data_IF_947265690580
#
_entry.id   IF_947265690580
#
_cell.length_a   1.000
_cell.length_b   1.000
_cell.length_c   1.000
_cell.angle_alpha   90.00
_cell.angle_beta   90.00
_cell.angle_gamma   90.00
#
_symmetry.space_group_name_H-M   'P 1'
#
loop_
_entity.id
_entity.type
_entity.pdbx_description
1 polymer ?
#
# COMPACT_ATOMS: atom_id res chain seq x y z
N UNK A 1 13.04 38.50 19.40
CA UNK A 1 12.00 37.52 18.47
C UNK A 1 13.51 37.06 17.85
N UNK A 2 13.25 35.76 18.59
CA UNK A 2 14.43 34.27 18.08
C UNK A 2 13.23 33.49 17.62
N UNK A 3 13.58 33.14 15.68
CA UNK A 3 13.22 32.05 15.23
C UNK A 3 13.75 30.87 15.42
N UNK A 4 13.56 29.72 16.06
CA UNK A 4 14.13 28.78 16.26
C UNK A 4 13.64 27.97 15.64
N UNK A 5 14.60 27.55 14.36
CA UNK A 5 14.13 26.62 13.06
C UNK A 5 14.72 24.91 13.52
N UNK A 6 13.57 24.06 14.42
CA UNK A 6 13.77 22.74 14.47
C UNK A 6 14.08 22.62 12.77
N UNK A 7 15.28 21.72 13.55
CA UNK A 7 15.53 20.65 12.43
C UNK A 7 14.77 20.13 10.77
N UNK A 8 16.04 20.35 9.91
CA UNK A 8 16.05 19.74 8.61
C UNK A 8 14.91 18.27 8.51
N UNK A 9 13.84 18.46 8.39
CA UNK A 9 13.11 17.41 8.14
C UNK A 9 11.21 17.79 8.71
N UNK A 10 10.34 18.14 7.95
CA UNK A 10 9.43 18.86 8.59
C UNK A 10 8.25 17.08 8.67
N UNK A 11 8.82 16.11 8.95
CA UNK A 11 8.14 14.97 9.46
C UNK A 11 6.91 15.64 10.35
N UNK A 12 5.95 15.52 9.89
CA UNK A 12 4.58 15.67 10.37
C UNK A 12 4.23 15.49 11.62
N UNK A 13 3.43 15.90 12.60
CA UNK A 13 3.14 16.18 14.14
C UNK A 13 1.08 15.90 13.77
N UNK A 14 1.21 14.27 13.82
CA UNK A 14 -0.84 13.97 13.25
C UNK A 14 -0.55 12.94 12.78
N UNK A 15 -2.28 12.45 12.33
CA UNK A 15 -2.34 11.59 11.19
C UNK A 15 -2.92 12.54 10.47
N UNK A 16 -3.09 11.97 9.05
CA UNK A 16 -4.32 12.57 7.86
C UNK A 16 -5.17 12.67 8.11
N UNK A 17 -5.90 13.52 7.70
CA UNK A 17 -7.47 13.91 7.78
C UNK A 17 -7.60 12.35 6.75
N UNK A 18 -9.07 12.53 6.84
CA UNK A 18 -9.69 11.68 5.25
C UNK A 18 -9.50 12.47 4.27
N UNK A 19 -9.22 13.99 3.95
CA UNK A 19 -9.57 14.76 2.58
C UNK A 19 -7.65 14.09 2.47
N UNK A 20 -7.08 14.31 3.13
CA UNK A 20 -5.43 14.10 3.26
C UNK A 20 -5.44 12.53 2.47
N UNK A 21 -6.23 11.55 3.24
CA UNK A 21 -6.02 10.15 3.02
C UNK A 21 -6.80 10.17 1.36
N UNK A 22 -7.56 10.98 1.00
CA UNK A 22 -8.06 10.67 -0.59
C UNK A 22 -6.95 11.26 -1.32
N UNK A 23 -6.87 12.56 -0.95
CA UNK A 23 -5.85 12.90 -2.01
C UNK A 23 -4.27 12.19 -2.19
N UNK A 24 -3.72 11.41 -1.11
CA UNK A 24 -2.80 10.96 -1.16
C UNK A 24 -2.77 9.13 -1.66
N UNK A 25 -4.45 8.71 -2.01
CA UNK A 25 -4.80 7.65 -2.87
C UNK A 25 -4.33 8.23 -4.39
N UNK A 26 -5.00 9.30 -4.52
CA UNK A 26 -5.49 9.89 -5.73
C UNK A 26 -3.92 10.20 -6.34
N UNK A 27 -2.73 10.77 -5.46
CA UNK A 27 -1.63 11.58 -5.80
C UNK A 27 -1.11 10.33 -6.28
N UNK A 28 -1.10 9.19 -5.69
CA UNK A 28 -0.28 7.74 -6.01
C UNK A 28 -0.99 6.79 -7.22
N UNK A 29 -2.25 6.69 -7.65
CA UNK A 29 -2.71 6.72 -8.66
C UNK A 29 -2.43 7.20 -10.15
N UNK A 30 -3.03 8.84 -9.85
CA UNK A 30 -2.04 9.55 -11.14
C UNK A 30 -0.43 9.88 -11.16
N UNK A 31 0.86 9.01 -10.86
CA UNK A 31 1.73 8.76 -10.37
C UNK A 31 1.98 7.77 -11.43
N UNK A 32 0.89 6.31 -11.01
CA UNK A 32 1.40 5.18 -12.02
C UNK A 32 0.38 5.42 -13.30
N UNK A 33 -0.62 5.98 -13.40
CA UNK A 33 -1.63 6.45 -15.00
C UNK A 33 -0.14 6.83 -15.52
N UNK A 34 0.60 7.78 -15.18
CA UNK A 34 1.23 8.50 -15.82
C UNK A 34 2.57 7.91 -16.34
N UNK A 35 2.83 6.93 -15.81
CA UNK A 35 4.22 6.09 -15.93
C UNK A 35 4.23 4.57 -16.40
N UNK A 36 2.52 4.24 -15.95
CA UNK A 36 2.24 3.06 -16.92
C UNK A 36 1.82 3.24 -18.54
N UNK A 37 2.02 2.10 -19.35
CA UNK A 37 1.27 2.19 -20.36
C UNK A 37 -0.39 2.06 -20.29
N UNK A 38 -0.49 0.87 -19.69
CA UNK A 38 -1.48 0.17 -19.21
C UNK A 38 -2.08 1.28 -18.14
N UNK A 39 -3.42 2.04 -18.66
CA UNK A 39 -4.09 2.94 -18.00
C UNK A 39 -4.84 1.91 -16.78
N UNK A 40 -4.62 2.65 -15.11
CA UNK A 40 -5.27 2.02 -14.16
C UNK A 40 -6.53 1.80 -14.37
N UNK A 41 -7.63 1.36 -13.78
CA UNK A 41 -9.22 0.81 -13.41
C UNK A 41 -9.08 0.65 -11.99
N UNK A 42 -10.17 1.18 -11.31
CA UNK A 42 -10.58 0.73 -10.07
C UNK A 42 -11.48 -0.19 -10.03
N UNK A 43 -11.70 -0.94 -9.03
CA UNK A 43 -12.97 -2.02 -8.77
C UNK A 43 -14.09 -0.93 -8.85
N UNK A 44 -15.35 -1.82 -8.90
CA UNK A 44 -16.75 -0.71 -8.30
C UNK A 44 -17.11 -0.93 -7.00
N UNK A 45 -17.37 -0.23 -6.67
CA UNK A 45 -17.66 0.35 -4.64
C UNK A 45 -18.15 -0.77 -4.39
N UNK A 46 -19.22 -2.14 -5.32
CA UNK A 46 -19.89 -3.02 -5.00
C UNK A 46 -19.41 -3.95 -4.77
N UNK A 47 -17.97 -4.13 -5.67
CA UNK A 47 -16.90 -5.25 -5.28
C UNK A 47 -16.45 -5.25 -4.40
N UNK A 48 -16.38 -3.97 -3.86
CA UNK A 48 -15.20 -3.49 -2.27
C UNK A 48 -15.59 -4.28 -1.36
N UNK A 49 -17.16 -3.27 -1.57
CA UNK A 49 -18.43 -3.53 -0.18
C UNK A 49 -18.03 -4.87 -0.21
N UNK A 50 -18.30 -5.78 -1.18
CA UNK A 50 -18.84 -7.58 -1.34
C UNK A 50 -17.43 -7.61 -0.61
N UNK A 51 -15.75 -7.24 -0.96
CA UNK A 51 -15.29 -8.33 -0.16
C UNK A 51 -14.48 -8.01 1.18
N UNK A 52 -15.27 -6.37 1.66
CA UNK A 52 -15.00 -6.69 3.09
C UNK A 52 -15.69 -7.14 3.90
N UNK A 53 -17.44 -8.03 3.55
CA UNK A 53 -17.73 -8.49 3.93
C UNK A 53 -17.34 -10.20 3.83
N UNK A 54 -16.48 -10.20 2.79
CA UNK A 54 -15.78 -11.61 2.12
C UNK A 54 -14.62 -11.72 3.42
N UNK A 55 -13.94 -10.94 3.76
CA UNK A 55 -12.52 -11.06 4.42
C UNK A 55 -13.11 -11.07 6.19
N UNK A 56 -14.45 -10.58 6.34
CA UNK A 56 -14.37 -10.76 7.60
C UNK A 56 -13.64 -9.93 8.62
N UNK A 57 -12.61 -9.08 8.35
CA UNK A 57 -11.54 -8.18 8.86
C UNK A 57 -12.47 -7.05 8.88
N UNK A 58 -11.33 -5.95 9.80
CA UNK A 58 -11.51 -4.75 9.55
C UNK A 58 -10.51 -4.12 8.41
N UNK A 59 -11.39 -4.02 6.98
CA UNK A 59 -10.68 -3.25 5.61
C UNK A 59 -10.17 -1.54 6.06
N UNK A 60 -9.17 -1.04 6.44
CA UNK A 60 -9.07 0.33 6.28
C UNK A 60 -9.51 1.11 4.83
N UNK A 61 -10.19 2.31 5.64
CA UNK A 61 -10.99 2.83 4.40
C UNK A 61 -10.02 3.48 3.37
N UNK A 62 -8.87 3.92 3.55
CA UNK A 62 -7.65 4.32 2.75
C UNK A 62 -7.59 3.51 1.50
N UNK A 63 -7.42 1.78 2.43
CA UNK A 63 -7.38 0.97 0.87
C UNK A 63 -8.63 0.11 0.19
N UNK A 64 -9.88 0.73 1.20
CA UNK A 64 -10.85 0.64 0.14
C UNK A 64 -10.85 1.39 -0.80
N UNK A 65 -11.03 2.89 -0.52
CA UNK A 65 -10.20 3.75 -1.55
C UNK A 65 -9.38 3.93 -3.01
N UNK A 66 -8.37 3.05 -2.41
CA UNK A 66 -7.30 2.45 -3.03
C UNK A 66 -7.87 1.60 -4.34
N UNK A 67 -8.68 0.53 -3.40
CA UNK A 67 -9.13 -0.51 -4.44
C UNK A 67 -10.13 0.37 -5.84
N UNK A 68 -10.85 1.20 -5.28
CA UNK A 68 -11.91 1.97 -5.94
C UNK A 68 -11.68 2.74 -6.98
N UNK A 69 -10.20 3.07 -6.52
CA UNK A 69 -9.34 3.65 -7.69
C UNK A 69 -8.35 3.12 -8.78
N UNK A 70 -7.77 2.29 -8.00
CA UNK A 70 -7.05 0.77 -9.12
C UNK A 70 -7.13 -0.49 -8.12
N UNK A 71 -7.84 -1.37 -9.14
CA UNK A 71 -7.96 -2.67 -8.66
C UNK A 71 -6.74 -3.81 -9.14
N UNK A 72 -5.65 -2.91 -8.90
CA UNK A 72 -4.69 -3.86 -9.04
C UNK A 72 -3.30 -2.53 -9.81
N UNK A 73 -2.12 -3.27 -10.61
CA UNK A 73 -1.39 -2.34 -11.17
C UNK A 73 -0.48 -1.09 -10.73
N UNK A 74 -1.06 -1.08 -8.80
CA UNK A 74 -0.17 -0.27 -7.74
C UNK A 74 1.03 -0.86 -7.68
N UNK A 75 2.26 -0.95 -7.57
CA UNK A 75 3.57 -0.88 -6.76
C UNK A 75 3.89 -0.69 -5.43
N UNK A 76 4.35 -0.94 -4.93
CA UNK A 76 4.73 -1.01 -3.61
C UNK A 76 5.93 -1.62 -3.55
N UNK A 77 7.30 -0.98 -4.01
CA UNK A 77 8.84 -1.55 -4.19
C UNK A 77 8.50 -2.94 -5.61
N UNK A 78 8.89 -3.90 -5.70
CA UNK A 78 8.42 -4.88 -5.94
C UNK A 78 7.33 -5.64 -5.95
N UNK A 79 6.36 -5.37 -4.81
CA UNK A 79 5.14 -6.01 -5.00
C UNK A 79 4.01 -4.99 -5.29
N UNK A 80 3.40 -5.74 -5.83
CA UNK A 80 2.20 -5.10 -6.89
C UNK A 80 1.00 -5.36 -5.88
N UNK A 81 -0.50 -4.50 -5.79
CA UNK A 81 -1.72 -3.89 -5.17
C UNK A 81 -2.32 -5.75 -5.98
N UNK A 82 -2.95 -6.30 -4.61
CA UNK A 82 -3.81 -7.47 -4.69
C UNK A 82 -4.76 -6.73 -5.47
N UNK A 83 -5.39 -7.15 -6.89
CA UNK A 83 -7.12 -7.01 -7.45
C UNK A 83 -7.81 -7.20 -6.39
N UNK A 84 -8.96 -7.05 -5.82
CA UNK A 84 -10.06 -7.44 -5.40
C UNK A 84 -10.56 -9.31 -5.54
N UNK A 85 -10.53 -9.55 -6.82
CA UNK A 85 -10.53 -10.48 -6.99
C UNK A 85 -9.59 -11.59 -6.43
N UNK A 86 -8.16 -11.09 -6.57
CA UNK A 86 -7.08 -11.67 -6.27
C UNK A 86 -6.78 -12.05 -4.48
N UNK A 87 -7.19 -11.18 -4.34
CA UNK A 87 -6.85 -10.95 -2.65
C UNK A 87 -7.95 -11.83 -2.05
N UNK A 88 -9.13 -11.72 -2.18
CA UNK A 88 -10.30 -12.70 -2.14
C UNK A 88 -9.97 -14.44 -1.95
N UNK A 89 -9.47 -14.78 -3.28
CA UNK A 89 -8.76 -15.93 -3.83
C UNK A 89 -7.73 -16.16 -2.60
N UNK A 90 -6.62 -15.51 -2.91
CA UNK A 90 -5.22 -15.69 -1.84
C UNK A 90 -5.72 -15.81 -0.42
N UNK A 91 -6.86 -14.63 0.20
CA UNK A 91 -7.06 -14.50 1.52
C UNK A 91 -7.88 -16.11 2.07
N UNK A 92 -8.73 -16.42 1.03
CA UNK A 92 -9.01 -18.12 1.42
C UNK A 92 -8.06 -19.11 1.26
N UNK A 93 -6.91 -19.02 0.96
CA UNK A 93 -5.57 -19.84 0.07
C UNK A 93 -4.68 -19.50 1.54
N UNK A 94 -4.57 -18.65 2.06
CA UNK A 94 -3.81 -18.34 3.42
C UNK A 94 -4.47 -18.79 5.06
N UNK A 95 -6.05 -18.78 4.60
CA UNK A 95 -6.81 -19.12 6.08
C UNK A 95 -6.32 -20.88 6.72
N UNK A 96 -5.49 -21.01 7.42
CA UNK A 96 -4.88 -21.73 8.17
C UNK A 96 -3.53 -22.45 7.33
N UNK A 97 -3.00 -21.65 6.67
CA UNK A 97 -1.51 -21.66 6.71
C UNK A 97 -0.73 -21.33 7.95
N UNK A 98 0.52 -21.70 7.58
CA UNK A 98 1.08 -21.40 8.70
C UNK A 98 1.53 -20.03 9.02
N UNK A 99 1.80 -19.20 10.24
CA UNK A 99 1.92 -17.56 10.41
C UNK A 99 0.65 -16.95 10.43
N UNK A 100 0.23 -17.35 9.06
CA UNK A 100 -0.97 -16.55 9.02
C UNK A 100 -2.08 -16.21 10.32
N UNK A 101 -2.87 -15.63 10.50
CA UNK A 101 -3.46 -14.96 11.70
C UNK A 101 -4.85 -14.33 11.77
N UNK A 102 -5.59 -14.26 12.39
CA UNK A 102 -6.80 -14.09 12.60
C UNK A 102 -6.50 -12.05 12.59
N UNK A 103 -7.02 -11.12 11.77
CA UNK A 103 -6.76 -10.01 11.60
C UNK A 103 -5.90 -9.88 10.58
N UNK A 104 -4.99 -10.36 9.82
CA UNK A 104 -4.04 -10.53 8.78
C UNK A 104 -4.91 -9.95 7.24
N UNK A 105 -4.62 -9.17 7.18
CA UNK A 105 -5.58 -8.46 5.91
C UNK A 105 -3.99 -8.18 4.79
N UNK A 106 -3.79 -9.06 3.61
CA UNK A 106 -2.62 -8.92 2.42
C UNK A 106 -2.93 -7.95 1.92
N UNK A 107 -2.15 -7.20 0.95
CA UNK A 107 -2.10 -5.98 0.38
C UNK A 107 -1.74 -5.93 -0.86
N UNK A 108 -0.50 -6.76 -0.83
CA UNK A 108 0.21 -6.68 -2.16
C UNK A 108 0.77 -7.94 -2.30
N UNK A 109 1.50 -8.33 -3.48
CA UNK A 109 2.09 -9.50 -3.44
C UNK A 109 3.21 -9.26 -4.83
N UNK A 110 4.52 -9.54 -4.37
CA UNK A 110 5.39 -9.93 -5.70
C UNK A 110 5.18 -11.59 -6.49
N UNK A 111 6.22 -11.85 -7.24
CA UNK A 111 6.22 -13.09 -8.28
C UNK A 111 6.43 -14.27 -7.30
N UNK A 112 7.20 -14.27 -6.26
CA UNK A 112 7.78 -15.01 -5.71
C UNK A 112 6.73 -15.62 -4.47
N UNK A 113 6.11 -14.55 -4.35
CA UNK A 113 4.28 -15.01 -3.03
C UNK A 113 4.97 -14.28 -2.00
N UNK A 114 5.80 -13.69 -1.61
CA UNK A 114 5.84 -12.90 -0.86
C UNK A 114 4.75 -11.57 -0.47
N UNK A 115 4.25 -11.42 0.66
CA UNK A 115 3.18 -10.37 0.92
C UNK A 115 3.13 -9.46 1.19
N UNK A 116 2.64 -8.32 1.49
CA UNK A 116 2.72 -7.12 2.30
C UNK A 116 1.07 -7.25 2.71
N UNK A 117 1.09 -7.12 4.63
CA UNK A 117 -0.21 -7.60 4.94
C UNK A 117 0.07 -6.16 6.25
N UNK A 118 -1.50 -5.75 5.95
CA UNK A 118 -1.76 -5.06 7.14
C UNK A 118 -2.21 -5.85 8.22
N UNK A 119 -2.14 -5.61 9.52
CA UNK A 119 -2.79 -6.23 10.69
C UNK A 119 -3.37 -5.41 11.45
N UNK A 120 -4.67 -5.76 11.06
CA UNK A 120 -6.41 -5.18 11.49
C UNK A 120 -6.41 -5.38 12.84
N UNK A 121 -5.98 -6.51 13.31
CA UNK A 121 -5.92 -6.96 15.05
C UNK A 121 -5.44 -5.42 15.85
N UNK A 122 -4.92 -5.03 14.85
CA UNK A 122 -3.85 -3.65 16.15
C UNK A 122 -4.86 -2.54 15.65
N UNK A 123 -4.76 -1.58 16.22
CA UNK A 123 -5.70 -0.53 16.41
C UNK A 123 -4.92 0.87 15.75
N UNK A 124 -3.77 0.65 15.71
CA UNK A 124 -2.96 0.85 14.47
C UNK A 124 -2.38 0.88 13.13
N UNK A 125 -3.03 -0.38 12.87
CA UNK A 125 -2.99 -1.09 11.75
C UNK A 125 -1.76 -1.31 10.94
N UNK A 126 -0.60 -1.93 11.42
CA UNK A 126 0.77 -1.40 11.10
C UNK A 126 0.85 -2.49 9.82
N UNK A 127 1.83 -2.07 8.65
CA UNK A 127 1.85 -3.12 7.53
C UNK A 127 3.53 -3.84 8.08
N UNK A 128 3.67 -4.72 7.51
CA UNK A 128 4.69 -6.13 7.83
C UNK A 128 4.77 -6.54 6.46
N UNK A 129 6.17 -7.00 6.52
CA UNK A 129 6.53 -7.92 5.30
C UNK A 129 5.75 -9.41 5.61
N UNK A 130 5.52 -10.42 4.90
CA UNK A 130 5.25 -11.86 4.85
C UNK A 130 5.84 -12.83 4.31
N UNK A 131 6.00 -13.34 4.53
CA UNK A 131 6.76 -14.61 3.42
C UNK A 131 6.64 -16.34 4.48
N UNK A 132 7.40 -17.18 3.76
CA UNK A 132 7.20 -18.25 3.87
C UNK A 132 7.53 -18.71 5.80
N UNK A 133 8.18 -18.00 6.21
CA UNK A 133 8.69 -17.86 7.43
C UNK A 133 8.10 -17.14 8.25
N UNK A 134 6.83 -16.68 7.68
CA UNK A 134 5.81 -15.79 8.39
C UNK A 134 5.82 -14.31 8.24
N UNK A 135 5.76 -13.61 9.46
CA UNK A 135 5.48 -12.49 9.47
C UNK A 135 6.73 -11.56 9.45
N UNK A 136 7.05 -10.83 8.55
CA UNK A 136 8.46 -10.50 8.89
C UNK A 136 8.86 -8.77 9.17
N UNK A 137 9.55 -8.63 8.17
CA UNK A 137 9.73 -7.14 9.23
C UNK A 137 8.77 -5.98 9.00
N UNK A 138 8.85 -5.18 9.99
CA UNK A 138 7.88 -3.78 10.13
C UNK A 138 8.29 -2.71 8.99
N UNK A 139 7.49 -2.43 7.98
CA UNK A 139 7.52 -1.93 7.00
C UNK A 139 7.28 -0.26 7.22
N UNK A 140 6.08 -0.33 8.24
CA UNK A 140 5.29 1.41 8.59
C UNK A 140 4.02 1.06 10.08
N UNK A 141 4.38 2.11 10.86
CA UNK A 141 3.42 1.88 11.85
C UNK A 141 1.98 2.23 11.70
N UNK A 142 2.01 1.92 10.25
CA UNK A 142 0.08 2.43 10.62
C UNK A 142 0.14 2.04 8.56
N UNK A 143 -1.19 1.92 8.01
CA UNK A 143 -1.37 1.70 6.83
C UNK A 143 -1.16 3.32 6.15
N UNK A 144 -1.58 4.08 7.09
CA UNK A 144 -1.70 5.82 6.85
C UNK A 144 -0.60 6.41 6.67
N UNK A 145 0.32 5.84 7.20
CA UNK A 145 2.01 6.31 7.14
C UNK A 145 2.82 5.29 5.94
N UNK A 146 2.17 4.54 5.74
CA UNK A 146 2.57 3.25 4.70
C UNK A 146 2.41 3.99 3.48
N UNK A 147 0.90 4.42 3.33
CA UNK A 147 0.73 5.25 1.97
C UNK A 147 1.35 6.36 1.80
N UNK A 148 1.67 7.19 3.24
CA UNK A 148 1.99 8.50 3.01
C UNK A 148 3.79 8.27 2.42
N UNK A 149 4.49 7.30 3.43
CA UNK A 149 5.17 7.03 2.62
C UNK A 149 5.73 6.96 1.24
N UNK A 150 4.65 5.98 0.81
CA UNK A 150 4.65 5.43 -0.65
C UNK A 150 4.68 6.84 -1.26
N UNK A 151 3.75 7.70 -1.32
CA UNK A 151 3.29 9.00 -2.17
C UNK A 151 4.09 9.80 -1.54
N UNK A 152 4.85 10.21 -0.69
CA UNK A 152 6.33 11.25 -0.88
C UNK A 152 7.67 10.37 -1.35
N UNK A 153 7.46 9.47 -1.50
CA UNK A 153 8.77 8.67 -2.71
C UNK A 153 8.59 8.45 -3.75
N UNK A 154 7.26 8.28 -4.53
CA UNK A 154 6.86 8.37 -5.70
C UNK A 154 6.67 10.21 -6.75
N UNK A 155 6.34 10.67 -5.72
CA UNK A 155 6.37 12.17 -5.53
C UNK A 155 8.09 13.55 -5.54
N UNK A 156 8.93 12.10 -4.62
CA UNK A 156 10.17 12.82 -4.77
C UNK A 156 10.88 13.16 -6.40
N UNK A 157 10.64 12.68 -7.10
CA UNK A 157 11.44 12.46 -8.41
C UNK A 157 12.78 11.57 -8.70
N UNK A 158 12.86 11.13 -7.61
CA UNK A 158 13.78 10.00 -7.60
C UNK A 158 13.41 8.17 -7.79
N UNK A 159 12.52 8.33 -7.99
CA UNK A 159 11.73 6.95 -8.53
C UNK A 159 11.36 6.80 -9.79
N UNK A 160 11.70 5.79 -10.78
CA UNK A 160 10.51 5.50 -11.70
C UNK A 160 10.15 3.95 -11.94
N UNK A 161 9.35 3.65 -12.80
CA UNK A 161 8.26 2.53 -12.89
C UNK A 161 8.72 1.60 -13.76
N UNK A 162 9.49 0.26 -14.03
CA UNK A 162 9.71 -0.72 -14.98
C UNK A 162 8.42 -1.85 -14.43
N UNK A 163 8.08 -1.71 -15.73
CA UNK A 163 7.63 -2.73 -16.13
C UNK A 163 7.84 -4.24 -15.80
N UNK A 164 7.03 -5.11 -15.23
CA UNK A 164 7.21 -6.18 -14.05
C UNK A 164 8.07 -6.31 -13.16
N UNK A 165 9.01 -5.29 -13.25
CA UNK A 165 9.69 -4.85 -11.58
C UNK A 165 9.45 -4.25 -11.08
N UNK A 166 8.49 -3.33 -10.70
CA UNK A 166 7.76 -2.22 -9.86
C UNK A 166 8.16 -1.29 -10.25
N UNK A 167 8.78 -0.51 -8.88
CA UNK A 167 9.07 0.61 -8.43
C UNK A 167 10.37 0.82 -8.22
N UNK A 168 11.78 1.79 -8.90
CA UNK A 168 12.91 1.40 -8.44
C UNK A 168 13.92 3.01 -8.51
N UNK A 169 14.49 2.94 -7.10
CA UNK A 169 15.05 3.87 -7.38
C UNK A 169 15.93 4.57 -8.44
N UNK A 170 15.79 5.79 -9.34
CA UNK A 170 16.88 6.08 -10.37
C UNK A 170 18.15 5.97 -9.91
N UNK A 171 18.93 5.57 -11.06
CA UNK A 171 20.34 5.72 -10.97
C UNK A 171 20.72 7.07 -11.22
N UNK A 172 21.35 8.11 -9.57
CA UNK A 172 21.55 8.98 -10.05
C UNK A 172 23.02 9.24 -10.68
N UNK A 173 22.74 9.29 -12.33
CA UNK A 173 23.86 9.13 -12.81
C UNK A 173 24.76 10.17 -12.31
N UNK A 174 25.93 9.80 -12.12
CA UNK A 174 27.33 10.49 -11.92
C UNK A 174 27.76 11.14 -12.78
N UNK A 175 27.68 12.51 -12.59
CA UNK A 175 28.31 13.36 -13.39
C UNK A 175 29.47 13.90 -12.70
#
# INVERSE_FOLDING_TARGET
MSITVAEEGNRRVGSMSAEEQDQCVMDVVSWFQRHSEDGLRGADRGSVEALRKSLGVDVPEILERLWCEADGGVWFGDKELLSVQRLEKLFADLEGGAGFREGFLPLATDVDGNLLIVDTGSPAMPVFEFDDDGLGDKLAASVVNFMEEQRNNLLSGNFEYIECCGVVEKESGGK
#
